data_IF_253173584419
#
_entry.id   IF_253173584419
#
_cell.length_a   1.000
_cell.length_b   1.000
_cell.length_c   1.000
_cell.angle_alpha   90.00
_cell.angle_beta   90.00
_cell.angle_gamma   90.00
#
_symmetry.space_group_name_H-M   'P 1'
#
loop_
_entity.id
_entity.type
_entity.pdbx_description
1 polymer ?
#
# COMPACT_ATOMS: atom_id res chain seq x y z
N UNK A 1 -11.60 -1.63 -7.17
CA UNK A 1 -10.37 -1.66 -8.41
C UNK A 1 -9.19 -1.80 -7.47
N UNK A 2 -7.71 -2.12 -8.60
CA UNK A 2 -6.60 -2.21 -8.69
C UNK A 2 -6.08 -0.68 -9.33
N UNK A 3 -5.52 0.16 -8.37
CA UNK A 3 -4.72 1.14 -8.43
C UNK A 3 -3.32 0.66 -8.80
N UNK A 4 -2.58 1.54 -9.72
CA UNK A 4 -1.14 1.13 -9.95
C UNK A 4 -0.86 2.40 -10.34
N UNK A 5 -0.20 3.57 -9.03
CA UNK A 5 0.23 4.36 -9.93
C UNK A 5 2.11 4.15 -10.07
N UNK A 6 2.20 4.41 -11.92
CA UNK A 6 3.32 4.25 -12.37
C UNK A 6 4.18 5.51 -13.59
N UNK A 7 5.07 5.36 -13.44
CA UNK A 7 6.18 5.68 -14.02
C UNK A 7 5.66 5.25 -15.75
N UNK A 8 6.40 5.56 -17.04
CA UNK A 8 6.82 5.19 -18.33
C UNK A 8 6.65 3.70 -18.56
N UNK A 9 7.38 3.45 -17.42
CA UNK A 9 8.28 1.39 -17.62
C UNK A 9 8.06 0.80 -16.41
N UNK A 10 7.33 -0.33 -16.59
CA UNK A 10 7.57 -1.20 -15.38
C UNK A 10 8.08 -2.21 -15.73
N UNK A 11 8.53 -2.83 -14.41
CA UNK A 11 9.73 -3.87 -14.30
C UNK A 11 8.58 -5.41 -14.74
N UNK A 12 9.67 -6.64 -15.01
CA UNK A 12 8.86 -7.36 -16.26
C UNK A 12 8.53 -8.07 -15.20
N UNK A 13 8.95 -7.98 -13.87
CA UNK A 13 8.38 -9.36 -12.74
C UNK A 13 6.95 -8.37 -11.99
N UNK A 14 6.96 -7.14 -11.93
CA UNK A 14 6.09 -7.05 -12.11
C UNK A 14 4.58 -7.22 -12.42
N UNK A 15 4.80 -6.86 -14.25
CA UNK A 15 3.76 -6.95 -15.32
C UNK A 15 3.85 -8.82 -15.09
N UNK A 16 4.62 -9.09 -14.75
CA UNK A 16 4.07 -10.72 -15.18
C UNK A 16 3.62 -11.21 -13.77
N UNK A 17 3.34 -10.99 -12.43
CA UNK A 17 3.24 -10.96 -11.05
C UNK A 17 1.23 -10.55 -11.44
N UNK A 18 0.96 -9.54 -12.13
CA UNK A 18 -0.01 -8.28 -12.53
C UNK A 18 -0.44 -9.64 -13.09
N UNK A 19 -0.34 -10.01 -14.33
CA UNK A 19 -1.10 -11.02 -15.57
C UNK A 19 -1.67 -12.12 -14.62
N UNK A 20 -1.03 -12.78 -13.94
CA UNK A 20 -0.54 -13.72 -13.05
C UNK A 20 -1.72 -13.91 -11.98
N UNK A 21 -1.81 -12.73 -11.69
CA UNK A 21 -2.92 -12.59 -10.39
C UNK A 21 -3.99 -13.16 -10.54
N UNK A 22 -4.65 -13.83 -9.58
CA UNK A 22 -6.29 -14.13 -9.84
C UNK A 22 -6.89 -13.10 -9.21
N UNK A 23 -7.71 -12.35 -10.22
CA UNK A 23 -8.67 -11.28 -9.99
C UNK A 23 -10.21 -11.65 -9.58
N UNK A 24 -10.61 -10.75 -8.63
CA UNK A 24 -12.38 -10.77 -8.31
C UNK A 24 -12.78 -10.44 -9.59
N UNK A 25 -13.95 -11.18 -9.65
CA UNK A 25 -15.04 -10.86 -10.37
C UNK A 25 -15.34 -8.94 -10.32
N UNK A 26 -15.79 -8.88 -11.62
CA UNK A 26 -15.60 -7.03 -11.62
C UNK A 26 -14.97 -5.87 -11.24
N UNK A 27 -13.29 -6.26 -11.17
CA UNK A 27 -11.98 -6.26 -10.65
C UNK A 27 -12.10 -5.08 -12.38
N UNK A 28 -11.89 -3.63 -11.81
CA UNK A 28 -11.31 -2.69 -12.82
C UNK A 28 -9.72 -2.77 -12.67
N UNK A 29 -9.07 -1.99 -13.54
CA UNK A 29 -7.61 -1.67 -12.86
C UNK A 29 -7.51 -0.09 -13.51
N UNK A 30 -6.49 0.79 -13.06
CA UNK A 30 -6.65 2.20 -12.88
C UNK A 30 -4.99 2.58 -12.72
N UNK A 31 -4.66 2.89 -13.98
CA UNK A 31 -2.94 3.60 -14.11
C UNK A 31 -3.37 4.86 -13.84
N UNK A 32 -2.20 5.60 -13.28
CA UNK A 32 -1.76 6.99 -12.91
C UNK A 32 -0.40 7.15 -13.16
N UNK A 33 0.02 7.91 -14.18
CA UNK A 33 1.47 8.16 -14.89
C UNK A 33 1.73 9.53 -14.17
N UNK A 34 2.67 9.75 -13.61
CA UNK A 34 3.02 11.16 -13.03
C UNK A 34 4.45 10.57 -12.14
N UNK A 35 5.10 11.62 -12.38
CA UNK A 35 6.05 12.06 -11.43
C UNK A 35 6.66 12.33 -10.04
N UNK A 36 5.15 12.74 -9.60
CA UNK A 36 4.86 13.48 -8.50
C UNK A 36 4.16 12.01 -7.85
N UNK A 37 4.35 10.92 -7.58
CA UNK A 37 3.74 9.91 -6.68
C UNK A 37 2.51 10.39 -5.91
N UNK A 38 2.67 11.46 -4.86
CA UNK A 38 1.41 11.66 -4.22
C UNK A 38 0.26 12.50 -5.36
N UNK A 39 0.44 12.92 -6.41
CA UNK A 39 -0.61 12.92 -7.75
C UNK A 39 -1.23 11.92 -8.00
N UNK A 40 -0.45 10.58 -8.67
CA UNK A 40 -0.82 9.89 -9.00
C UNK A 40 -1.65 9.01 -7.81
N UNK A 41 -1.19 8.90 -7.08
CA UNK A 41 -2.39 8.56 -5.94
C UNK A 41 -3.64 9.38 -5.49
N UNK A 42 -3.60 10.24 -5.60
CA UNK A 42 -4.42 11.28 -5.35
C UNK A 42 -5.88 11.14 -6.65
N UNK A 43 -5.24 11.32 -7.58
CA UNK A 43 -6.04 11.18 -8.87
C UNK A 43 -7.04 9.65 -9.00
N UNK A 44 -6.07 8.65 -8.56
CA UNK A 44 -6.67 7.21 -8.44
C UNK A 44 -7.74 7.27 -7.30
N UNK A 45 -7.75 8.06 -6.24
CA UNK A 45 -8.59 7.91 -4.80
C UNK A 45 -9.75 8.63 -5.46
N UNK A 46 -9.18 9.90 -6.46
CA UNK A 46 -10.64 10.69 -6.43
C UNK A 46 -11.67 9.70 -7.37
N UNK A 47 -10.51 9.28 -8.53
CA UNK A 47 -11.22 8.05 -9.52
C UNK A 47 -12.31 7.49 -8.72
N UNK A 48 -11.66 6.58 -7.61
CA UNK A 48 -12.38 5.44 -6.66
C UNK A 48 -13.43 6.26 -6.21
N UNK A 49 -13.34 7.25 -5.62
CA UNK A 49 -14.24 7.90 -5.46
C UNK A 49 -15.81 7.83 -6.17
N UNK A 50 -15.68 8.59 -7.31
CA UNK A 50 -16.47 9.00 -8.25
C UNK A 50 -16.90 8.07 -8.71
N UNK A 51 -16.44 6.65 -8.93
CA UNK A 51 -17.17 5.08 -9.60
C UNK A 51 -17.45 4.47 -8.37
N UNK A 52 -17.46 4.79 -7.19
CA UNK A 52 -18.75 4.47 -6.08
C UNK A 52 -17.85 3.14 -6.22
N UNK A 53 -16.53 2.73 -6.26
CA UNK A 53 -15.77 1.59 -5.93
C UNK A 53 -15.52 1.15 -4.34
N UNK A 54 -16.39 0.24 -3.90
CA UNK A 54 -15.93 -0.18 -2.47
C UNK A 54 -14.93 -0.80 -1.99
N UNK A 55 -13.70 -1.26 -2.46
CA UNK A 55 -12.57 -1.67 -1.90
C UNK A 55 -11.31 -1.10 -2.94
N UNK A 56 -9.86 -0.56 -2.66
CA UNK A 56 -9.06 -0.41 -3.55
C UNK A 56 -7.86 -1.10 -3.25
N UNK A 57 -7.28 -1.39 -4.08
CA UNK A 57 -6.08 -2.35 -3.97
C UNK A 57 -4.61 -1.82 -4.33
N UNK A 58 -4.01 -0.85 -3.98
CA UNK A 58 -3.15 -0.07 -4.37
C UNK A 58 -1.54 -1.34 -4.33
N UNK A 59 -0.93 -0.89 -5.56
CA UNK A 59 0.06 -1.41 -5.73
C UNK A 59 0.96 -1.22 -6.85
N UNK A 60 2.46 -0.76 -5.97
CA UNK A 60 3.30 0.14 -6.39
C UNK A 60 3.84 -0.58 -7.71
N UNK A 61 4.29 -0.45 -8.89
CA UNK A 61 4.27 -0.89 -10.26
C UNK A 61 5.84 -1.26 -10.37
N UNK A 62 6.30 -1.71 -8.55
CA UNK A 62 7.71 -2.15 -8.92
C UNK A 62 8.20 -3.39 -7.70
N UNK A 63 6.75 -4.12 -7.05
CA UNK A 63 6.14 -4.95 -6.46
C UNK A 63 6.11 -6.87 -7.36
N UNK A 64 6.58 -7.69 -6.47
CA UNK A 64 7.05 -8.76 -6.93
C UNK A 64 4.93 -9.56 -5.68
N UNK A 65 4.62 -10.04 -6.63
CA UNK A 65 3.45 -10.72 -5.32
C UNK A 65 3.12 -11.90 -5.71
N UNK A 66 2.37 -13.00 -5.37
CA UNK A 66 2.16 -14.39 -5.63
C UNK A 66 0.58 -14.01 -5.89
N UNK A 67 -0.16 -14.81 -6.42
CA UNK A 67 -0.76 -15.33 -7.91
C UNK A 67 -2.39 -14.99 -6.87
N UNK A 68 -2.58 -15.23 -5.71
CA UNK A 68 -3.60 -15.37 -4.77
C UNK A 68 -3.78 -14.38 -3.68
N UNK A 69 -2.65 -13.32 -3.68
CA UNK A 69 -2.62 -11.82 -3.16
C UNK A 69 -3.57 -11.05 -2.60
N UNK A 70 -4.13 -10.77 -3.93
CA UNK A 70 -5.36 -10.11 -3.68
C UNK A 70 -6.66 -10.99 -3.50
N UNK A 71 -6.69 -11.99 -3.25
CA UNK A 71 -8.19 -13.34 -2.58
C UNK A 71 -7.58 -13.12 -1.09
N UNK A 72 -6.86 -13.59 -0.81
CA UNK A 72 -6.23 -13.64 0.58
C UNK A 72 -6.20 -11.65 1.43
N UNK A 73 -6.13 -11.07 0.56
CA UNK A 73 -6.68 -9.45 0.98
C UNK A 73 -7.98 -9.17 1.74
N UNK A 74 -9.00 -9.80 0.37
CA UNK A 74 -9.78 -9.71 0.01
C UNK A 74 -10.57 -10.22 1.55
N UNK A 75 -10.26 -12.00 1.73
CA UNK A 75 -10.66 -12.45 2.70
C UNK A 75 -10.40 -11.42 3.99
N UNK A 76 -9.35 -11.11 4.31
CA UNK A 76 -9.26 -9.87 5.10
C UNK A 76 -10.35 -8.81 5.22
N UNK A 77 -10.43 -8.24 4.61
CA UNK A 77 -11.46 -7.27 4.65
C UNK A 77 -12.97 -7.94 4.64
N UNK A 78 -13.41 -8.76 3.95
CA UNK A 78 -14.21 -9.96 4.86
C UNK A 78 -14.71 -10.17 6.32
N UNK A 79 -13.29 -10.43 7.17
CA UNK A 79 -13.33 -10.52 8.27
C UNK A 79 -13.87 -9.15 8.98
N UNK A 80 -13.70 -8.08 8.46
CA UNK A 80 -13.87 -6.85 9.00
C UNK A 80 -12.66 -5.77 9.29
N UNK A 81 -11.57 -6.33 8.60
CA UNK A 81 -10.44 -5.19 8.67
C UNK A 81 -10.97 -4.44 7.37
N UNK A 82 -10.71 -3.20 7.74
CA UNK A 82 -10.77 -2.07 6.66
C UNK A 82 -9.64 -1.60 6.18
N UNK A 83 -8.57 -1.73 6.38
CA UNK A 83 -7.08 -1.81 5.71
C UNK A 83 -6.04 -2.51 6.06
N UNK A 84 -5.60 -3.75 4.96
CA UNK A 84 -4.65 -4.66 4.98
C UNK A 84 -3.31 -4.63 4.05
N UNK A 85 -2.21 -4.17 4.67
CA UNK A 85 -0.85 -4.62 3.73
C UNK A 85 -0.21 -5.89 3.79
N UNK A 86 0.66 -6.23 3.17
CA UNK A 86 1.51 -7.22 3.15
C UNK A 86 2.89 -6.82 3.37
N UNK A 87 3.96 -7.91 3.56
CA UNK A 87 5.07 -7.62 4.38
C UNK A 87 6.60 -7.67 3.09
N UNK A 88 7.20 -6.12 2.75
CA UNK A 88 8.05 -6.35 1.52
C UNK A 88 8.78 -5.46 2.46
N UNK A 89 9.87 -5.36 2.34
CA UNK A 89 11.63 -4.47 2.66
C UNK A 89 11.97 -3.19 1.54
N UNK A 90 12.78 -2.60 2.31
CA UNK A 90 13.20 -1.40 1.80
C UNK A 90 14.53 -2.49 0.29
N UNK A 91 14.70 -1.69 -0.83
CA UNK A 91 15.74 -2.25 -1.84
C UNK A 91 17.29 -2.18 -1.46
N UNK A 92 17.18 -1.12 -0.21
CA UNK A 92 18.35 -0.80 0.40
C UNK A 92 19.08 -1.17 1.45
N UNK A 93 20.19 -1.64 2.06
CA UNK A 93 20.58 -2.17 2.89
C UNK A 93 20.27 -1.00 4.48
N UNK A 94 19.88 -1.79 5.64
CA UNK A 94 19.31 -2.87 6.14
C UNK A 94 18.71 -3.54 5.28
N UNK A 95 18.26 -3.31 4.31
CA UNK A 95 16.60 -4.03 3.96
C UNK A 95 15.71 -4.21 5.38
N UNK A 96 15.22 -3.42 5.73
CA UNK A 96 14.09 -3.26 6.43
C UNK A 96 13.21 -3.38 6.05
N UNK A 97 11.97 -3.89 6.79
CA UNK A 97 10.39 -3.79 6.60
C UNK A 97 10.41 -2.29 6.45
N UNK A 98 8.89 -2.25 5.46
CA UNK A 98 8.59 -1.26 5.24
C UNK A 98 6.92 -0.73 6.11
N UNK A 99 7.30 -1.24 7.43
CA UNK A 99 6.00 -1.54 8.32
C UNK A 99 6.84 -0.83 9.35
N UNK A 100 5.78 0.03 10.59
CA UNK A 100 6.12 0.65 11.60
C UNK A 100 5.30 0.90 12.33
N UNK A 101 6.08 0.36 14.31
CA UNK A 101 5.31 0.37 15.44
C UNK A 101 4.84 1.95 15.50
N UNK A 102 5.77 2.74 15.48
CA UNK A 102 5.26 4.33 15.53
C UNK A 102 5.84 4.99 14.37
N UNK A 103 5.67 5.97 14.43
CA UNK A 103 6.40 7.35 13.47
C UNK A 103 5.22 8.69 14.13
N UNK A 104 6.64 9.73 14.28
CA UNK A 104 6.28 11.43 14.63
C UNK A 104 6.62 11.98 13.34
N UNK A 105 6.36 12.97 12.74
CA UNK A 105 6.74 14.45 11.89
C UNK A 105 7.71 14.51 12.72
N UNK A 106 9.13 13.96 11.77
CA UNK A 106 10.32 14.95 12.35
C UNK A 106 11.34 13.47 12.89
N UNK A 107 10.45 12.82 13.14
CA UNK A 107 11.15 11.73 14.08
C UNK A 107 11.56 10.62 13.20
N UNK A 108 12.85 9.67 13.03
CA UNK A 108 12.54 8.36 12.47
C UNK A 108 11.66 7.30 12.87
N UNK A 109 10.78 7.17 11.45
CA UNK A 109 10.18 6.02 12.01
C UNK A 109 10.59 4.68 12.22
N UNK A 110 10.07 4.18 13.76
CA UNK A 110 10.15 2.64 13.99
C UNK A 110 9.68 1.65 13.54
N UNK A 111 10.19 0.86 12.24
CA UNK A 111 10.28 -0.33 11.71
C UNK A 111 10.16 -1.73 12.50
N UNK A 112 9.28 -2.08 12.37
CA UNK A 112 9.51 -3.36 12.29
C UNK A 112 10.33 -4.24 12.03
N UNK A 113 10.95 -5.13 13.23
CA UNK A 113 11.70 -6.52 13.20
C UNK A 113 11.25 -7.87 12.36
N UNK A 114 12.22 -8.58 11.46
CA UNK A 114 12.11 -9.09 10.90
C UNK A 114 11.76 -10.76 10.86
N UNK A 115 12.00 -10.48 12.84
CA UNK A 115 11.04 -11.96 13.67
C UNK A 115 9.80 -11.06 14.13
N UNK A 116 9.67 -9.98 14.66
CA UNK A 116 8.35 -9.63 14.94
C UNK A 116 7.25 -9.83 13.27
N UNK A 117 7.73 -10.14 12.19
CA UNK A 117 7.30 -10.16 11.07
C UNK A 117 6.92 -11.80 10.27
N UNK A 118 7.30 -12.54 11.10
CA UNK A 118 7.48 -14.06 11.36
C UNK A 118 5.65 -14.22 10.13
N UNK A 119 5.53 -15.37 9.35
CA UNK A 119 3.98 -15.50 8.68
C UNK A 119 3.23 -16.29 9.66
N UNK A 120 3.78 -17.26 10.66
CA UNK A 120 3.15 -17.23 11.71
C UNK A 120 2.28 -16.38 13.13
N UNK A 121 2.70 -15.02 12.53
CA UNK A 121 2.13 -14.31 12.84
C UNK A 121 0.82 -13.71 12.84
N UNK A 122 0.12 -13.89 11.83
CA UNK A 122 -0.97 -13.82 11.54
C UNK A 122 -1.32 -12.20 10.75
N UNK A 123 -2.67 -11.15 11.23
CA UNK A 123 -3.13 -10.26 11.25
C UNK A 123 -2.05 -9.68 12.64
N UNK A 124 -1.39 -8.24 12.25
CA UNK A 124 -0.78 -7.59 13.21
C UNK A 124 -1.10 -6.16 12.76
N UNK A 125 -1.63 -5.64 14.30
CA UNK A 125 -1.84 -3.86 13.97
C UNK A 125 -0.11 -3.50 14.04
N UNK A 126 -0.74 -2.38 12.82
CA UNK A 126 0.53 -1.12 12.40
C UNK A 126 0.22 0.34 12.66
N UNK A 127 1.15 0.94 13.16
CA UNK A 127 1.37 2.30 12.96
C UNK A 127 1.41 3.10 11.54
N UNK A 128 1.81 2.18 11.03
CA UNK A 128 2.38 3.17 9.43
C UNK A 128 2.89 1.68 8.56
N UNK A 129 2.93 2.33 7.28
CA UNK A 129 3.32 1.34 5.68
C UNK A 129 3.92 2.13 4.86
N UNK A 130 4.20 1.55 3.89
CA UNK A 130 4.85 1.99 2.40
C UNK A 130 3.36 1.65 2.01
N UNK A 131 3.07 1.91 0.47
CA UNK A 131 2.04 1.88 -0.19
C UNK A 131 2.34 0.54 -1.40
N UNK A 132 3.21 -0.39 -1.06
CA UNK A 132 3.77 -1.41 -2.11
C UNK A 132 2.86 -2.65 -2.35
N UNK A 133 1.73 -2.56 -1.67
CA UNK A 133 0.16 -3.10 -1.67
C UNK A 133 -0.41 -3.00 -0.33
N UNK A 134 -1.54 -2.72 -0.97
CA UNK A 134 -2.35 -2.07 0.29
C UNK A 134 -3.76 -2.46 -0.36
N UNK A 135 -4.94 -2.94 0.55
CA UNK A 135 -6.35 -3.44 0.39
C UNK A 135 -6.97 -2.33 1.33
N UNK A 136 -7.86 -1.34 0.64
CA UNK A 136 -8.39 -0.68 1.96
C UNK A 136 -9.90 -0.14 1.50
N UNK A 137 -11.22 -0.25 2.50
CA UNK A 137 -12.26 0.73 1.90
C UNK A 137 -12.11 2.03 1.77
N UNK A 138 -12.77 2.11 0.11
CA UNK A 138 -13.01 3.76 -0.24
C UNK A 138 -13.63 3.99 0.72
N UNK A 139 -14.56 3.97 1.98
CA UNK A 139 -15.05 4.55 2.78
C UNK A 139 -14.06 5.75 3.28
N UNK A 140 -12.66 4.90 3.57
CA UNK A 140 -11.74 5.68 4.33
C UNK A 140 -11.33 7.04 3.62
N UNK A 141 -11.66 6.73 2.15
CA UNK A 141 -11.37 8.16 1.53
C UNK A 141 -12.51 9.08 1.82
N UNK A 142 -13.63 8.24 1.86
CA UNK A 142 -14.77 9.55 1.67
C UNK A 142 -14.84 10.10 3.18
N UNK A 143 -14.65 9.40 4.21
CA UNK A 143 -14.24 10.19 5.17
C UNK A 143 -13.02 11.17 5.52
N UNK A 144 -11.74 10.86 4.81
CA UNK A 144 -10.89 11.85 4.67
C UNK A 144 -11.29 12.80 4.43
N UNK A 145 -11.96 12.71 2.85
CA UNK A 145 -12.36 14.66 2.22
C UNK A 145 -13.58 14.98 3.05
N UNK A 146 -14.55 14.35 3.66
CA UNK A 146 -15.24 14.96 4.84
C UNK A 146 -14.98 16.20 5.81
N UNK A 147 -13.50 15.08 6.87
CA UNK A 147 -12.71 15.44 7.81
C UNK A 147 -11.91 16.59 7.36
N UNK A 148 -11.19 16.28 6.30
CA UNK A 148 -9.85 16.60 6.45
C UNK A 148 -9.13 17.35 4.94
N UNK A 149 -9.27 17.08 3.96
CA UNK A 149 -9.39 17.50 2.99
C UNK A 149 -9.00 16.20 1.78
N UNK A 150 -9.57 16.56 0.68
CA UNK A 150 -9.52 16.00 -0.52
C UNK A 150 -8.43 15.83 -1.50
N UNK A 151 -7.05 15.26 -0.73
CA UNK A 151 -5.94 14.92 -0.78
C UNK A 151 -4.87 14.20 0.17
N UNK A 152 -6.10 12.95 0.16
CA UNK A 152 -5.47 12.08 1.35
C UNK A 152 -3.73 11.56 1.10
N UNK A 153 -3.24 11.53 -0.16
CA UNK A 153 -1.50 11.45 0.00
C UNK A 153 -0.97 12.34 0.06
N UNK A 154 -1.25 13.88 0.08
CA UNK A 154 -0.25 15.07 0.23
C UNK A 154 0.70 15.30 1.23
N UNK A 155 1.69 15.19 1.24
CA UNK A 155 2.77 15.11 2.15
C UNK A 155 2.34 16.20 3.06
N UNK A 156 2.92 15.63 4.35
CA UNK A 156 3.03 16.93 5.19
C UNK A 156 4.01 16.76 6.57
N UNK A 157 4.22 17.41 6.91
CA UNK A 157 4.99 17.49 8.37
C UNK A 157 6.16 16.88 8.11
N UNK A 158 6.96 16.98 6.84
CA UNK A 158 7.88 16.56 6.39
C UNK A 158 8.36 14.27 6.28
N UNK A 159 6.90 14.05 6.60
CA UNK A 159 6.20 12.73 6.19
C UNK A 159 6.09 12.91 4.50
N UNK A 160 6.74 10.96 4.07
CA UNK A 160 6.04 10.95 2.34
C UNK A 160 4.96 10.41 2.54
N UNK A 161 4.32 10.10 1.49
CA UNK A 161 3.09 10.20 1.16
C UNK A 161 1.96 8.98 1.55
N UNK A 162 2.98 8.17 1.81
CA UNK A 162 2.28 7.03 2.42
C UNK A 162 2.07 7.22 4.00
N UNK A 163 3.49 7.53 4.96
CA UNK A 163 3.00 7.62 6.24
C UNK A 163 2.04 8.76 5.92
N UNK A 164 1.84 9.66 5.53
CA UNK A 164 0.72 11.49 5.60
C UNK A 164 -0.56 10.77 5.55
N UNK A 165 -0.54 9.38 4.62
CA UNK A 165 -2.32 9.30 4.61
C UNK A 165 -2.04 7.95 5.69
N UNK A 166 -1.35 7.75 6.14
CA UNK A 166 -0.95 6.49 7.29
C UNK A 166 -1.45 6.96 8.66
N UNK A 167 -1.14 8.70 9.17
CA UNK A 167 -0.85 9.75 9.89
C UNK A 167 -2.86 9.58 10.08
N UNK A 168 -3.22 10.33 8.18
CA UNK A 168 -4.43 10.82 8.45
C UNK A 168 -5.39 10.18 9.21
N UNK A 169 -5.42 8.92 8.49
CA UNK A 169 -6.30 7.44 8.80
C UNK A 169 -6.19 7.50 10.12
N UNK A 170 -5.53 6.95 10.75
CA UNK A 170 -5.04 6.63 12.41
C UNK A 170 -5.70 7.99 13.27
N UNK A 171 -5.52 9.30 13.00
CA UNK A 171 -5.75 10.35 13.64
C UNK A 171 -7.54 10.46 13.46
N UNK A 172 -8.16 9.77 12.48
CA UNK A 172 -9.68 9.86 11.93
C UNK A 172 -10.21 7.86 12.85
N UNK A 173 -9.22 7.72 13.69
CA UNK A 173 -9.53 5.87 14.42
C UNK A 173 -9.70 4.71 13.11
N UNK A 174 -8.83 5.01 12.14
CA UNK A 174 -9.11 4.16 11.31
C UNK A 174 -7.33 2.88 11.78
N UNK A 175 -7.95 1.76 12.30
CA UNK A 175 -7.15 0.64 12.68
C UNK A 175 -6.32 0.30 11.03
N UNK A 176 -4.83 0.25 11.21
CA UNK A 176 -4.43 -0.23 10.14
C UNK A 176 -3.44 -1.65 10.43
N UNK A 177 -3.80 -2.62 9.57
CA UNK A 177 -2.86 -3.95 9.73
C UNK A 177 -2.61 -4.36 8.84
N UNK A 178 -1.53 -5.26 8.95
CA UNK A 178 -0.63 -6.06 8.26
C UNK A 178 -0.93 -7.52 8.54
N UNK A 179 -1.18 -8.50 7.27
CA UNK A 179 -1.70 -9.79 7.22
C UNK A 179 0.28 -10.05 6.90
N UNK A 180 0.64 -10.87 8.24
CA UNK A 180 2.36 -11.00 7.94
C UNK A 180 2.84 -12.65 7.53
N UNK A 181 1.64 -13.14 6.73
CA UNK A 181 1.62 -14.38 5.89
C UNK A 181 1.49 -13.92 4.07
N UNK A 182 1.34 -12.58 3.76
CA UNK A 182 1.27 -12.22 2.52
C UNK A 182 2.54 -12.14 2.47
N UNK A 183 3.50 -11.93 1.56
CA UNK A 183 5.02 -11.78 1.51
C UNK A 183 4.97 -11.11 -0.27
N UNK A 184 5.57 -10.04 -0.53
CA UNK A 184 6.18 -9.40 -1.19
C UNK A 184 7.37 -8.64 -1.64
N UNK A 185 7.64 -9.11 -2.88
CA UNK A 185 9.55 -8.72 -3.20
C UNK A 185 9.27 -7.20 -3.86
N UNK A 186 10.52 -6.26 -3.58
CA UNK A 186 10.57 -5.01 -3.81
C UNK A 186 11.54 -5.18 -4.96
N UNK A 187 11.17 -4.93 -6.26
CA UNK A 187 11.89 -5.12 -7.66
C UNK A 187 13.02 -3.73 -7.54
N UNK A 188 14.14 -4.12 -7.55
CA UNK A 188 14.81 -2.93 -7.94
C UNK A 188 16.36 -3.38 -8.91
N UNK A 189 16.30 -2.14 -9.66
CA UNK A 189 17.93 -2.48 -10.83
C UNK A 189 18.94 -2.51 -10.09
N UNK A 190 19.98 -3.29 -10.03
CA UNK A 190 20.72 -3.61 -9.63
C UNK A 190 22.02 -3.26 -10.25
N UNK A 191 23.11 -2.12 -10.13
CA UNK A 191 23.79 -2.08 -10.98
C UNK A 191 25.09 -2.91 -10.72
N UNK A 192 25.94 -3.41 -11.51
CA UNK A 192 27.12 -4.25 -11.28
C UNK A 192 28.18 -3.57 -11.93
N UNK A 193 29.09 -3.26 -11.15
CA UNK A 193 30.55 -3.01 -11.80
C UNK A 193 31.46 -4.08 -11.48
N UNK A 194 32.63 -3.49 -12.25
CA UNK A 194 33.83 -4.67 -12.30
C UNK A 194 34.74 -4.05 -11.53
#
# INVERSE_FOLDING_TARGET
>A
MIAIPCMDTMPTLFVSSLVLMDKMPETEMAFAVSSLIYDARNTIAASALRNNFDRLLWIDSDMKFDRDMMKRMAQRMDEGYRFVTGVYCMRKPPYAPVLYKAFEPGIDPMPFSKGELDPGKGMIQIAGCGFGAVMMDVSILSEMKNQRSDYPFSPFLGLGEDLSFCKRATEMGVKLYCDTSIRLGHVGLQEFRL
#
